data_IF_780001778688
#
_entry.id   IF_780001778688
#
_cell.length_a   1.000
_cell.length_b   1.000
_cell.length_c   1.000
_cell.angle_alpha   90.00
_cell.angle_beta   90.00
_cell.angle_gamma   90.00
#
_symmetry.space_group_name_H-M   'P 1'
#
loop_
_entity.id
_entity.type
_entity.pdbx_description
1 polymer ?
#
# COMPACT_ATOMS: atom_id res chain seq x y z
N UNK A 1 23.23 -19.73 -9.37
CA UNK A 1 22.74 -18.52 -8.47
C UNK A 1 23.37 -19.43 -7.19
N UNK A 2 24.62 -18.20 -6.25
CA UNK A 2 24.84 -18.42 -5.08
C UNK A 2 24.61 -17.56 -4.33
N UNK A 3 24.51 -17.87 -2.79
CA UNK A 3 24.26 -16.76 -2.31
C UNK A 3 25.00 -16.84 -0.89
N UNK A 4 25.82 -16.22 -0.45
CA UNK A 4 27.04 -16.44 0.38
C UNK A 4 26.27 -14.66 1.45
N UNK A 5 27.13 -14.95 3.31
CA UNK A 5 26.70 -14.39 4.15
C UNK A 5 28.63 -13.94 3.74
N UNK A 6 28.58 -12.60 4.54
CA UNK A 6 30.37 -12.02 4.51
C UNK A 6 31.75 -12.51 3.51
N UNK A 7 31.69 -13.39 3.57
CA UNK A 7 32.71 -14.13 2.60
C UNK A 7 32.16 -15.37 1.62
N UNK A 8 32.87 -15.18 0.65
CA UNK A 8 32.43 -16.57 -0.71
C UNK A 8 33.71 -17.62 -0.22
N UNK A 9 32.79 -18.38 0.85
CA UNK A 9 33.13 -19.80 0.67
C UNK A 9 32.39 -20.64 1.05
N UNK A 10 32.70 -21.80 1.14
CA UNK A 10 31.57 -23.03 1.57
C UNK A 10 30.92 -23.25 2.66
N UNK A 11 31.28 -22.53 4.05
CA UNK A 11 30.82 -22.46 4.59
C UNK A 11 29.67 -21.14 5.19
N UNK A 12 30.62 -20.29 4.44
CA UNK A 12 29.40 -18.86 4.07
C UNK A 12 28.51 -19.05 3.44
N UNK A 13 27.83 -20.00 2.43
CA UNK A 13 26.92 -20.31 1.74
C UNK A 13 25.93 -20.16 2.26
N UNK A 14 24.78 -19.87 1.65
CA UNK A 14 23.25 -19.25 2.43
C UNK A 14 22.37 -20.30 1.72
N UNK A 15 22.61 -19.87 0.13
CA UNK A 15 21.58 -20.55 -0.82
C UNK A 15 22.60 -20.69 -1.62
N UNK A 16 22.09 -21.89 -2.52
CA UNK A 16 22.29 -22.37 -4.38
C UNK A 16 20.90 -22.90 -4.81
N UNK A 17 20.79 -22.62 -5.79
CA UNK A 17 19.71 -22.68 -7.09
C UNK A 17 20.62 -22.96 -8.55
N UNK A 18 19.83 -23.81 -9.06
CA UNK A 18 19.99 -23.40 -10.41
C UNK A 18 18.70 -23.44 -11.24
N UNK A 19 18.55 -22.37 -12.07
CA UNK A 19 17.74 -21.64 -13.14
C UNK A 19 17.89 -21.58 -14.45
N UNK A 20 16.74 -22.04 -14.83
CA UNK A 20 16.16 -21.63 -16.46
C UNK A 20 15.77 -20.57 -16.31
N UNK A 21 16.03 -19.66 -17.12
CA UNK A 21 14.87 -18.73 -17.79
C UNK A 21 14.84 -18.72 -19.46
N UNK A 22 13.52 -18.59 -19.35
CA UNK A 22 13.51 -18.18 -20.94
C UNK A 22 13.56 -16.81 -21.10
N UNK A 23 14.14 -16.23 -22.65
CA UNK A 23 14.53 -15.18 -22.97
C UNK A 23 13.44 -13.87 -22.57
N UNK A 24 13.80 -12.61 -22.00
CA UNK A 24 12.95 -11.41 -21.36
C UNK A 24 12.33 -12.34 -20.42
N UNK A 25 12.35 -13.03 -19.76
CA UNK A 25 11.60 -13.60 -18.24
C UNK A 25 12.55 -13.41 -17.25
N UNK A 26 11.70 -12.84 -15.98
CA UNK A 26 12.37 -12.36 -14.64
C UNK A 26 12.08 -14.06 -13.63
N UNK A 27 12.87 -14.65 -12.70
CA UNK A 27 12.43 -14.86 -11.56
C UNK A 27 13.20 -14.63 -10.02
N UNK A 28 12.08 -14.29 -9.50
CA UNK A 28 12.43 -14.20 -7.78
C UNK A 28 13.01 -15.04 -7.37
N UNK A 29 13.84 -15.25 -6.60
CA UNK A 29 14.56 -16.33 -5.39
C UNK A 29 14.39 -15.83 -4.06
N UNK A 30 13.59 -16.36 -3.22
CA UNK A 30 13.29 -16.23 -1.75
C UNK A 30 14.31 -17.45 -1.20
N UNK A 31 14.81 -16.82 -0.34
CA UNK A 31 15.68 -17.93 0.44
C UNK A 31 15.79 -16.71 2.20
N UNK A 32 15.94 -17.51 3.41
CA UNK A 32 15.81 -17.06 4.53
C UNK A 32 16.90 -17.34 5.44
N UNK A 33 17.31 -16.25 5.99
CA UNK A 33 18.54 -16.12 6.80
C UNK A 33 18.36 -15.87 8.27
N UNK A 34 18.67 -16.83 8.50
CA UNK A 34 18.91 -16.84 10.59
C UNK A 34 19.67 -15.71 11.12
N UNK A 35 19.59 -15.08 11.84
CA UNK A 35 20.56 -13.30 11.97
C UNK A 35 20.69 -13.58 13.67
N UNK A 36 20.14 -14.68 15.00
CA UNK A 36 20.30 -14.48 16.10
C UNK A 36 21.45 -14.35 16.31
N UNK A 37 22.34 -15.02 16.02
CA UNK A 37 24.24 -15.09 15.64
C UNK A 37 25.13 -14.24 14.70
N UNK A 38 24.65 -12.89 14.56
CA UNK A 38 24.93 -12.57 13.03
C UNK A 38 24.51 -10.61 13.70
N UNK A 39 25.11 -10.14 14.48
CA UNK A 39 24.57 -9.23 15.23
C UNK A 39 25.45 -8.41 15.01
N UNK A 40 25.64 -7.21 14.59
CA UNK A 40 25.99 -6.25 13.95
C UNK A 40 26.72 -6.41 12.38
N UNK A 41 27.37 -5.59 11.79
CA UNK A 41 27.11 -5.43 10.28
C UNK A 41 27.38 -6.59 9.47
N UNK A 42 26.46 -7.00 8.41
CA UNK A 42 26.80 -8.35 7.81
C UNK A 42 26.44 -7.65 5.89
N UNK A 43 27.29 -8.93 5.24
CA UNK A 43 26.83 -8.51 3.75
C UNK A 43 26.58 -9.59 2.87
N UNK A 44 25.73 -9.67 2.73
CA UNK A 44 24.83 -10.78 1.59
C UNK A 44 25.57 -10.79 0.25
N UNK A 45 26.05 -11.40 -0.63
CA UNK A 45 26.75 -11.99 -1.73
C UNK A 45 26.62 -12.65 -2.45
N UNK A 46 25.79 -12.25 -3.92
CA UNK A 46 24.49 -12.80 -4.40
C UNK A 46 26.03 -13.03 -5.81
N UNK A 47 26.14 -14.35 -5.91
CA UNK A 47 26.73 -14.50 -7.54
C UNK A 47 25.88 -15.75 -8.32
N UNK A 48 26.17 -14.89 -9.48
CA UNK A 48 25.19 -15.65 -10.88
C UNK A 48 26.85 -16.31 -11.52
N UNK A 49 25.93 -17.49 -11.79
CA UNK A 49 27.02 -18.13 -13.38
C UNK A 49 26.24 -18.75 -14.28
N UNK A 50 26.34 -18.07 -15.78
CA UNK A 50 26.09 -18.47 -16.26
C UNK A 50 26.81 -18.35 -17.76
N UNK A 51 27.22 -19.72 -17.97
CA UNK A 51 28.40 -20.40 -18.74
C UNK A 51 29.71 -19.98 -18.20
N UNK A 52 30.32 -19.19 -18.85
CA UNK A 52 31.85 -19.11 -18.46
C UNK A 52 32.19 -17.79 -18.15
N UNK A 53 30.58 -17.02 -17.76
CA UNK A 53 30.47 -15.44 -17.15
C UNK A 53 30.24 -15.61 -15.72
N UNK A 54 30.67 -14.80 -14.63
CA UNK A 54 30.58 -14.48 -13.43
C UNK A 54 30.13 -13.28 -13.15
N UNK A 55 28.77 -12.81 -12.44
CA UNK A 55 28.27 -11.66 -12.08
C UNK A 55 28.02 -11.71 -10.36
N UNK A 56 28.74 -10.65 -10.01
CA UNK A 56 28.77 -10.35 -8.35
C UNK A 56 28.27 -9.44 -7.88
N UNK A 57 27.09 -9.11 -6.76
CA UNK A 57 26.56 -8.03 -6.64
C UNK A 57 26.77 -8.28 -4.89
N UNK A 58 26.70 -6.97 -4.39
CA UNK A 58 26.98 -7.76 -2.69
C UNK A 58 26.03 -6.11 -2.17
N UNK A 59 25.69 -6.72 -1.03
CA UNK A 59 24.60 -5.56 -0.22
C UNK A 59 24.75 -5.82 1.57
N UNK A 60 25.35 -4.54 2.03
CA UNK A 60 25.35 -4.62 3.93
C UNK A 60 24.23 -4.89 3.93
N UNK A 61 24.12 -5.35 5.44
CA UNK A 61 22.62 -5.32 6.13
C UNK A 61 23.46 -5.01 7.90
N UNK A 62 23.14 -4.16 8.63
CA UNK A 62 22.84 -4.15 10.28
C UNK A 62 21.86 -5.09 10.84
N UNK A 63 22.43 -6.03 11.35
CA UNK A 63 21.80 -6.62 12.68
C UNK A 63 21.48 -6.17 14.21
N UNK A 64 20.22 -5.59 14.28
CA UNK A 64 20.26 -4.87 15.62
C UNK A 64 19.49 -6.03 16.88
N UNK A 65 20.66 -5.25 17.73
CA UNK A 65 20.23 -6.59 19.02
C UNK A 65 18.68 -5.83 19.55
N UNK A 66 18.02 -6.35 19.28
CA UNK A 66 16.44 -5.42 19.93
C UNK A 66 16.05 -6.56 20.99
N UNK A 67 14.99 -6.10 21.97
CA UNK A 67 14.11 -6.92 22.95
C UNK A 67 13.41 -6.63 22.21
N UNK A 68 12.56 -5.97 21.21
CA UNK A 68 11.15 -5.99 20.23
C UNK A 68 12.14 -6.62 19.00
N UNK A 69 11.52 -7.86 18.98
CA UNK A 69 11.72 -8.95 17.71
C UNK A 69 10.52 -8.89 16.76
N UNK A 70 10.45 -8.42 15.57
CA UNK A 70 9.42 -8.84 14.88
C UNK A 70 10.05 -9.82 13.45
N UNK A 71 9.48 -11.21 13.19
CA UNK A 71 10.38 -11.67 12.20
C UNK A 71 9.43 -11.98 11.03
N UNK A 72 8.36 -10.41 11.07
CA UNK A 72 7.67 -10.38 10.13
C UNK A 72 8.18 -9.09 9.09
N UNK A 73 7.62 -9.29 7.87
CA UNK A 73 8.30 -7.86 6.98
C UNK A 73 6.94 -6.72 7.64
N UNK A 74 6.87 -6.11 6.76
CA UNK A 74 5.86 -4.68 7.33
C UNK A 74 4.35 -5.63 7.15
N UNK A 75 3.75 -5.60 7.66
CA UNK A 75 2.33 -6.15 7.79
C UNK A 75 1.39 -5.59 6.90
N UNK A 76 1.34 -4.16 6.82
CA UNK A 76 0.55 -3.70 5.32
C UNK A 76 1.42 -2.21 5.27
N UNK A 77 0.65 -1.47 4.41
CA UNK A 77 0.86 -0.35 3.89
C UNK A 77 -0.30 1.08 3.80
N UNK A 78 -0.14 2.42 3.52
CA UNK A 78 -1.09 2.84 3.18
C UNK A 78 -1.03 3.07 1.46
N UNK A 79 -2.53 3.23 0.88
CA UNK A 79 -2.77 3.31 -0.76
C UNK A 79 -3.33 4.26 -1.01
N UNK A 80 -2.99 5.27 -1.31
CA UNK A 80 -3.84 6.28 -1.94
C UNK A 80 -3.85 6.32 -3.31
N UNK A 81 -5.72 6.39 -2.85
CA UNK A 81 -6.08 6.60 -4.86
C UNK A 81 -5.93 7.44 -5.86
N UNK A 82 -5.75 8.93 -5.22
CA UNK A 82 -5.26 9.89 -5.81
C UNK A 82 -4.65 10.90 -5.17
N UNK A 83 -3.76 11.72 -5.28
CA UNK A 83 -2.68 12.37 -4.16
C UNK A 83 -3.74 13.73 -4.26
N UNK A 84 -4.80 13.64 -2.43
CA UNK A 84 -4.87 15.07 -2.21
C UNK A 84 -6.24 15.52 -3.39
N UNK A 85 -5.95 16.79 -3.39
CA UNK A 85 -7.07 17.68 -4.59
C UNK A 85 -6.72 17.45 -6.08
N UNK A 86 -7.89 17.29 -7.22
CA UNK A 86 -7.12 17.38 -8.27
C UNK A 86 -6.08 18.07 -8.82
N UNK A 87 -5.86 19.55 -7.98
CA UNK A 87 -4.63 20.10 -8.48
C UNK A 87 -3.52 19.78 -8.03
N UNK A 88 -3.95 19.25 -6.83
CA UNK A 88 -1.88 19.10 -5.96
C UNK A 88 -1.62 17.29 -7.22
N UNK A 89 -2.42 16.80 -7.32
CA UNK A 89 -2.40 14.95 -7.38
C UNK A 89 -1.33 15.06 -8.89
N UNK A 90 -1.70 16.26 -9.59
CA UNK A 90 -1.02 16.48 -11.02
C UNK A 90 0.49 16.41 -10.64
N UNK A 91 0.67 16.97 -9.54
CA UNK A 91 2.33 17.22 -9.81
C UNK A 91 2.70 16.36 -8.60
N UNK A 92 2.02 15.26 -7.72
CA UNK A 92 2.39 14.00 -7.35
C UNK A 92 2.84 12.85 -7.82
N UNK A 93 1.61 12.27 -8.11
CA UNK A 93 1.68 10.78 -9.09
C UNK A 93 0.46 11.16 -9.77
N UNK A 94 1.04 11.42 -11.45
CA UNK A 94 0.13 12.00 -12.24
C UNK A 94 -0.36 9.72 -12.69
N UNK A 95 0.13 9.36 -12.13
CA UNK A 95 0.00 7.89 -13.18
C UNK A 95 -0.59 7.12 -12.24
N UNK A 96 -0.91 7.30 -11.25
CA UNK A 96 -2.08 7.05 -10.19
C UNK A 96 -3.28 7.33 -10.63
N UNK A 97 -3.40 8.18 -11.30
CA UNK A 97 -4.96 8.77 -11.96
C UNK A 97 -5.01 7.87 -13.34
N UNK A 98 -4.10 7.38 -13.78
CA UNK A 98 -4.57 6.56 -15.15
C UNK A 98 -4.52 4.89 -14.42
N UNK A 99 -4.48 4.40 -13.26
CA UNK A 99 -4.68 2.99 -13.25
C UNK A 99 -6.23 2.79 -13.12
N UNK A 100 -6.45 1.98 -13.80
CA UNK A 100 -7.65 0.65 -14.21
C UNK A 100 -7.73 -0.11 -12.88
N UNK A 101 -8.87 -0.27 -12.89
CA UNK A 101 -9.32 -1.35 -12.05
C UNK A 101 -8.06 -2.62 -12.06
N UNK A 102 -8.13 -2.81 -12.92
CA UNK A 102 -6.89 -4.43 -12.51
C UNK A 102 -5.75 -3.81 -12.55
N UNK A 103 -5.56 -2.98 -12.96
CA UNK A 103 -3.82 -2.38 -12.21
C UNK A 103 -4.20 -2.22 -10.76
N UNK A 104 -5.37 -2.18 -9.91
CA UNK A 104 -5.56 -1.56 -8.59
C UNK A 104 -5.37 -3.12 -7.98
N UNK A 105 -5.93 -4.50 -8.95
CA UNK A 105 -5.84 -5.97 -8.30
C UNK A 105 -4.32 -6.44 -7.85
N UNK A 106 -3.83 -5.61 -9.67
CA UNK A 106 -2.10 -6.41 -9.46
C UNK A 106 -1.33 -5.71 -8.37
N UNK A 107 -1.70 -4.25 -8.20
CA UNK A 107 -1.02 -3.49 -7.22
C UNK A 107 -1.35 -4.80 -5.62
N UNK A 108 -2.70 -5.15 -5.52
CA UNK A 108 -3.11 -5.58 -4.10
C UNK A 108 -2.10 -6.93 -4.39
N UNK A 109 -2.01 -7.70 -4.90
CA UNK A 109 -1.47 -9.04 -5.69
C UNK A 109 0.37 -8.94 -5.05
N UNK A 110 0.48 -7.46 -5.91
CA UNK A 110 1.67 -6.88 -5.31
C UNK A 110 2.13 -6.85 -4.11
N UNK A 111 1.57 -6.36 -3.39
CA UNK A 111 1.41 -6.24 -2.12
C UNK A 111 1.23 -7.61 -1.10
N UNK A 112 0.72 -8.39 -1.64
CA UNK A 112 0.85 -9.52 -1.18
C UNK A 112 2.03 -10.31 -1.46
N UNK A 113 2.37 -10.28 -2.39
CA UNK A 113 3.60 -11.07 -3.07
C UNK A 113 4.63 -10.78 -1.89
N UNK A 114 4.42 -9.40 -1.40
CA UNK A 114 5.95 -9.14 -0.44
C UNK A 114 5.84 -9.08 1.16
N UNK A 115 4.52 -9.83 1.42
CA UNK A 115 4.01 -10.56 2.31
C UNK A 115 3.15 -9.44 3.25
N UNK A 116 2.67 -8.19 3.00
CA UNK A 116 1.42 -7.70 3.34
C UNK A 116 0.30 -7.88 3.17
N UNK A 117 -0.19 -8.37 4.75
CA UNK A 117 -1.49 -8.44 4.72
C UNK A 117 -2.78 -7.91 5.10
N UNK A 118 -2.13 -6.39 5.31
CA UNK A 118 -2.89 -5.20 5.61
C UNK A 118 -3.16 -4.19 4.20
N UNK A 119 -4.02 -3.66 4.10
CA UNK A 119 -4.29 -2.46 3.59
C UNK A 119 -4.98 -1.06 3.96
N UNK A 120 -4.59 0.39 3.89
CA UNK A 120 -4.68 1.14 4.60
C UNK A 120 -4.96 2.15 3.22
N UNK A 121 -6.53 2.20 2.63
CA UNK A 121 -6.92 3.16 1.93
C UNK A 121 -6.89 4.38 2.77
N UNK A 122 -6.37 5.47 2.50
CA UNK A 122 -5.89 7.14 2.74
C UNK A 122 -7.46 7.21 3.01
N UNK A 123 -7.75 8.12 1.93
CA UNK A 123 -9.15 8.11 2.01
C UNK A 123 -9.69 8.59 0.59
N UNK A 124 -11.06 7.58 0.66
CA UNK A 124 -11.89 7.65 -0.80
C UNK A 124 -12.88 8.73 -0.95
N UNK A 125 -12.97 9.84 -0.19
CA UNK A 125 -13.74 11.38 -0.54
C UNK A 125 -12.70 12.06 -0.40
N UNK A 126 -12.38 13.36 -0.73
CA UNK A 126 -11.42 14.60 -0.96
C UNK A 126 -12.79 15.64 -1.35
N UNK A 127 -11.94 16.69 -0.25
CA UNK A 127 -12.66 18.41 -0.65
C UNK A 127 -11.45 18.91 -1.84
N UNK A 128 -11.90 19.41 -2.59
CA UNK A 128 -11.25 19.72 -3.87
C UNK A 128 -10.61 21.27 -3.51
N UNK A 129 -11.01 22.08 -2.09
CA UNK A 129 -10.72 23.24 -1.91
C UNK A 129 -9.80 22.94 -0.04
N UNK A 130 -8.95 22.48 -0.94
CA UNK A 130 -8.06 21.95 0.07
C UNK A 130 -7.43 22.66 1.30
N UNK A 131 -6.54 23.35 1.41
CA UNK A 131 -6.51 24.08 3.25
C UNK A 131 -6.92 24.73 4.01
N UNK A 132 -7.64 24.99 4.87
CA UNK A 132 -7.33 26.23 5.69
C UNK A 132 -9.17 26.88 5.62
N UNK A 133 -10.09 26.28 4.37
CA UNK A 133 -11.25 26.26 4.32
C UNK A 133 -12.31 25.32 5.84
N UNK A 134 -12.73 26.10 6.90
CA UNK A 134 -13.17 25.33 7.90
C UNK A 134 -15.17 25.97 8.07
N UNK A 135 -14.89 26.96 6.55
CA UNK A 135 -16.50 27.00 6.53
C UNK A 135 -17.87 26.52 5.59
N UNK A 136 -17.16 25.64 5.48
CA UNK A 136 -17.44 24.19 4.52
C UNK A 136 -19.03 24.04 4.70
N UNK A 137 -19.93 23.62 3.99
CA UNK A 137 -21.55 23.43 3.92
C UNK A 137 -21.74 22.06 3.84
N UNK A 138 -22.22 21.04 4.43
CA UNK A 138 -22.70 19.74 4.00
C UNK A 138 -23.81 19.72 2.88
N UNK A 139 -24.39 20.53 2.40
CA UNK A 139 -25.41 20.76 1.19
C UNK A 139 -24.94 21.70 -0.03
N UNK A 140 -23.52 22.40 0.19
CA UNK A 140 -22.63 22.25 -1.44
C UNK A 140 -21.45 21.67 -1.04
N UNK A 141 -20.96 21.17 -0.27
CA UNK A 141 -19.99 20.47 -0.29
C UNK A 141 -19.42 20.02 -1.67
N UNK A 142 -17.84 20.26 -1.98
CA UNK A 142 -17.67 19.92 -3.49
C UNK A 142 -16.49 19.03 -3.19
N UNK A 143 -16.73 18.15 -2.61
CA UNK A 143 -15.34 17.26 -2.78
C UNK A 143 -16.33 16.21 -3.98
N UNK A 144 -14.94 15.59 -4.41
CA UNK A 144 -15.07 14.26 -5.61
C UNK A 144 -14.65 13.08 -4.85
N UNK A 145 -15.20 11.78 -5.22
CA UNK A 145 -15.41 10.55 -4.67
C UNK A 145 -14.19 9.53 -5.48
N UNK A 146 -13.55 8.51 -4.79
CA UNK A 146 -13.16 8.10 -5.77
C UNK A 146 -13.91 6.58 -6.38
N UNK A 147 -14.98 6.68 -5.72
CA UNK A 147 -15.83 5.33 -6.36
C UNK A 147 -16.92 6.07 -6.54
N UNK A 148 -17.71 5.03 -7.14
CA UNK A 148 -18.83 5.49 -7.70
C UNK A 148 -19.99 6.20 -6.49
N UNK A 149 -20.20 6.90 -6.12
CA UNK A 149 -20.59 7.11 -4.75
C UNK A 149 -21.66 8.14 -5.29
N UNK A 150 -22.90 7.93 -4.51
CA UNK A 150 -24.42 8.81 -4.71
C UNK A 150 -24.40 10.09 -4.01
N UNK A 151 -23.60 10.32 -2.46
CA UNK A 151 -23.65 11.61 -1.86
C UNK A 151 -22.72 12.67 -2.94
N UNK A 152 -23.44 13.39 -3.06
CA UNK A 152 -22.75 15.12 -3.76
C UNK A 152 -22.39 14.66 -4.97
N UNK A 153 -22.42 15.66 -6.05
CA UNK A 153 -22.10 16.22 -7.24
C UNK A 153 -20.84 15.92 -7.90
N UNK A 154 -19.74 14.84 -7.54
CA UNK A 154 -18.60 14.73 -8.69
C UNK A 154 -17.55 13.67 -8.45
N UNK A 155 -17.16 12.81 -9.41
CA UNK A 155 -15.83 12.12 -8.95
C UNK A 155 -15.04 12.54 -9.37
N UNK A 156 -13.71 11.98 -8.56
CA UNK A 156 -12.40 12.26 -9.31
C UNK A 156 -12.17 12.06 -10.56
N UNK A 157 -11.47 12.38 -11.56
CA UNK A 157 -10.90 12.44 -12.93
C UNK A 157 -9.79 11.29 -13.10
N UNK A 158 -10.49 9.93 -12.31
CA UNK A 158 -9.53 8.71 -12.23
C UNK A 158 -9.85 7.63 -13.56
N UNK A 159 -8.89 7.20 -13.70
CA UNK A 159 -9.43 5.84 -15.46
C UNK A 159 -9.73 5.03 -14.64
N UNK A 160 -9.88 4.40 -13.08
CA UNK A 160 -10.52 3.06 -12.40
C UNK A 160 -12.12 3.78 -12.46
N UNK A 161 -12.97 2.25 -12.55
CA UNK A 161 -14.59 2.69 -12.72
C UNK A 161 -14.70 2.56 -11.04
N UNK A 162 -14.18 1.52 -10.48
CA UNK A 162 -14.70 1.12 -9.02
C UNK A 162 -13.28 0.93 -8.18
N UNK A 163 -12.07 1.28 -7.88
CA UNK A 163 -11.30 1.00 -7.35
C UNK A 163 -11.05 0.24 -5.99
N UNK A 164 -11.93 0.77 -5.18
CA UNK A 164 -12.55 0.47 -3.99
C UNK A 164 -12.94 -1.17 -4.34
N UNK A 165 -13.70 -1.40 -5.05
CA UNK A 165 -14.14 -2.68 -5.48
C UNK A 165 -13.39 -3.48 -6.53
N UNK A 166 -12.38 -3.19 -6.49
CA UNK A 166 -11.71 -3.59 -7.53
C UNK A 166 -9.84 -4.34 -6.09
N UNK A 167 -10.40 -3.07 -5.35
CA UNK A 167 -8.87 -3.86 -4.15
C UNK A 167 -9.51 -4.52 -3.51
N UNK A 168 -10.75 -4.70 -2.61
CA UNK A 168 -11.66 -5.24 -1.82
C UNK A 168 -11.81 -6.82 -2.57
N UNK A 169 -12.31 -7.12 -3.59
CA UNK A 169 -12.33 -8.10 -4.44
C UNK A 169 -11.14 -8.90 -4.48
N UNK A 170 -9.93 -8.22 -4.90
CA UNK A 170 -8.39 -8.94 -4.81
C UNK A 170 -8.18 -9.17 -3.61
N UNK A 171 -8.56 -8.25 -2.46
CA UNK A 171 -7.99 -8.96 -0.95
C UNK A 171 -9.05 -9.85 -0.26
N UNK A 172 -9.96 -10.05 -0.94
CA UNK A 172 -10.82 -10.97 0.02
C UNK A 172 -10.33 -12.67 -0.65
N UNK A 173 -9.93 -12.48 -2.39
CA UNK A 173 -9.15 -13.55 -2.76
C UNK A 173 -7.69 -13.99 -2.05
N UNK A 174 -7.07 -13.26 -1.71
CA UNK A 174 -5.86 -13.25 -1.09
C UNK A 174 -5.71 -13.43 0.80
N UNK A 175 -7.25 -12.85 0.96
CA UNK A 175 -7.20 -12.95 2.72
C UNK A 175 -6.73 -11.94 3.73
N UNK A 176 -6.61 -10.69 2.56
CA UNK A 176 -6.13 -9.70 3.25
C UNK A 176 -6.94 -8.63 4.12
N UNK A 177 -6.75 -7.73 4.81
CA UNK A 177 -7.84 -6.71 5.41
C UNK A 177 -7.02 -5.44 4.59
N UNK A 178 -8.82 -4.69 4.65
CA UNK A 178 -8.66 -3.37 4.08
C UNK A 178 -9.80 -2.36 5.24
N UNK A 179 -8.42 -1.71 5.77
CA UNK A 179 -9.33 -0.64 6.61
C UNK A 179 -9.27 0.61 5.56
N UNK A 180 -10.60 1.08 5.39
CA UNK A 180 -11.32 1.83 4.31
C UNK A 180 -11.24 3.53 5.34
N UNK A 181 -10.55 4.10 4.66
CA UNK A 181 -10.16 5.38 4.51
C UNK A 181 -11.43 6.17 4.47
N UNK A 182 -12.13 6.58 5.61
CA UNK A 182 -13.55 7.80 5.11
C UNK A 182 -13.30 9.07 4.25
N UNK A 183 -12.14 9.55 4.14
CA UNK A 183 -12.16 10.71 3.41
C UNK A 183 -12.37 11.95 4.35
N UNK A 184 -12.25 13.47 3.77
CA UNK A 184 -11.80 14.80 4.68
C UNK A 184 -12.76 15.66 4.09
N UNK A 185 -13.69 16.16 5.00
CA UNK A 185 -14.49 16.90 5.23
C UNK A 185 -14.09 18.45 4.59
N UNK A 186 -12.57 18.48 5.99
CA UNK A 186 -12.36 19.75 5.54
C UNK A 186 -10.83 19.35 6.83
N UNK A 187 -9.50 20.10 6.87
CA UNK A 187 -8.32 19.87 7.61
C UNK A 187 -8.99 20.25 8.65
N UNK A 188 -8.67 19.38 9.48
CA UNK A 188 -8.99 19.79 11.08
C UNK A 188 -10.10 20.27 11.36
N UNK A 189 -11.24 19.96 10.75
CA UNK A 189 -12.69 19.73 10.70
C UNK A 189 -13.42 18.98 11.97
N UNK A 190 -13.36 19.59 13.40
CA UNK A 190 -14.31 18.94 14.02
C UNK A 190 -15.80 19.42 14.37
N UNK A 191 -16.06 19.51 13.72
CA UNK A 191 -18.11 20.30 13.80
C UNK A 191 -18.88 19.28 13.91
N UNK A 192 -20.09 19.58 14.40
CA UNK A 192 -20.74 18.85 14.18
C UNK A 192 -21.31 18.63 12.41
N UNK A 193 -21.03 19.44 11.46
CA UNK A 193 -21.41 19.25 10.15
C UNK A 193 -20.53 18.46 9.83
N UNK A 194 -18.80 18.40 10.10
CA UNK A 194 -18.22 17.46 9.48
C UNK A 194 -18.70 16.21 10.00
N UNK A 195 -18.86 15.94 11.33
CA UNK A 195 -18.98 14.74 11.79
C UNK A 195 -20.51 13.81 11.18
N UNK A 196 -21.51 15.15 10.65
CA UNK A 196 -22.19 14.37 10.20
C UNK A 196 -21.68 13.71 8.60
N UNK A 197 -21.03 14.66 8.06
CA UNK A 197 -20.53 14.20 6.84
C UNK A 197 -19.98 12.78 6.37
N UNK A 198 -18.72 12.85 7.89
CA UNK A 198 -18.54 11.08 7.48
C UNK A 198 -19.19 10.40 8.08
N UNK A 199 -20.44 10.43 8.66
CA UNK A 199 -21.53 9.65 8.75
C UNK A 199 -22.09 9.08 7.23
N UNK A 200 -22.63 10.00 7.03
CA UNK A 200 -23.06 10.01 5.64
C UNK A 200 -22.23 9.02 4.79
N UNK A 201 -20.82 9.62 4.46
CA UNK A 201 -19.87 8.71 3.77
C UNK A 201 -19.52 7.04 4.03
N UNK A 202 -19.45 7.07 5.40
CA UNK A 202 -19.11 5.58 6.10
C UNK A 202 -20.67 4.66 5.63
N UNK A 203 -21.80 5.20 6.20
CA UNK A 203 -22.84 4.88 5.66
C UNK A 203 -23.35 4.12 4.34
N UNK A 204 -22.38 4.71 3.10
CA UNK A 204 -22.44 4.65 1.84
C UNK A 204 -21.60 3.59 1.77
N UNK A 205 -20.27 3.35 2.46
CA UNK A 205 -19.41 2.91 1.73
C UNK A 205 -19.44 1.50 2.50
N UNK A 206 -20.01 1.49 4.04
CA UNK A 206 -20.80 0.47 4.55
C UNK A 206 -21.94 -0.82 3.73
N UNK A 207 -22.91 0.47 3.23
CA UNK A 207 -23.86 -0.35 1.95
C UNK A 207 -23.32 -0.83 0.78
N UNK A 208 -22.08 -0.26 0.32
CA UNK A 208 -21.95 -0.66 -1.21
C UNK A 208 -21.02 -1.80 -1.37
N UNK A 209 -20.18 -1.51 0.52
CA UNK A 209 -18.98 -2.45 0.26
C UNK A 209 -18.45 -3.56 1.74
N UNK A 210 -19.62 -3.19 2.09
CA UNK A 210 -19.55 -3.65 3.72
C UNK A 210 -19.29 -5.66 3.45
N UNK A 211 -20.10 -6.09 2.58
CA UNK A 211 -20.22 -7.65 2.53
C UNK A 211 -18.96 -8.18 1.85
N UNK A 212 -17.62 -7.30 1.82
CA UNK A 212 -16.36 -7.85 0.99
C UNK A 212 -15.86 -8.86 2.77
N UNK A 213 -15.52 -10.11 2.94
CA UNK A 213 -14.50 -10.56 3.62
C UNK A 213 -13.53 -9.63 4.37
N UNK A 214 -12.87 -8.85 3.57
CA UNK A 214 -11.32 -8.41 3.66
C UNK A 214 -12.01 -6.85 3.92
N UNK A 215 -13.01 -6.40 3.77
CA UNK A 215 -13.38 -4.84 4.64
C UNK A 215 -13.32 -4.61 6.05
N UNK A 216 -12.07 -4.85 7.17
CA UNK A 216 -12.01 -5.06 8.02
C UNK A 216 -12.21 -3.69 9.36
N UNK A 217 -12.77 -2.73 8.62
CA UNK A 217 -13.44 -1.46 9.26
C UNK A 217 -13.07 -0.20 8.79
N UNK A 218 -13.41 1.05 9.13
CA UNK A 218 -12.79 2.09 8.87
C UNK A 218 -11.28 3.29 9.51
N UNK A 219 -10.89 3.59 8.52
CA UNK A 219 -9.88 4.32 9.24
C UNK A 219 -10.35 6.14 9.26
N UNK A 220 -9.63 6.49 9.82
CA UNK A 220 -10.45 8.10 10.16
C UNK A 220 -9.18 8.45 9.46
N UNK A 221 -9.51 9.71 8.75
CA UNK A 221 -8.41 10.28 7.78
C UNK A 221 -8.14 11.47 8.33
N UNK A 222 -8.38 12.12 9.13
CA UNK A 222 -8.29 13.18 10.74
C UNK A 222 -7.03 13.09 10.95
N UNK A 223 -6.18 13.81 10.90
CA UNK A 223 -4.05 13.67 11.95
C UNK A 223 -5.36 14.80 13.00
N UNK A 224 -5.46 14.07 14.14
CA UNK A 224 -5.42 14.56 15.45
C UNK A 224 -4.23 14.01 15.97
N UNK A 225 -3.86 16.04 16.66
CA UNK A 225 -2.87 15.94 17.75
C UNK A 225 -3.40 15.18 19.29
N UNK A 226 -3.32 14.03 19.75
CA UNK A 226 -3.80 14.18 21.05
C UNK A 226 -3.34 15.04 21.97
N UNK A 227 -3.59 15.30 22.85
CA UNK A 227 -4.07 16.43 23.97
C UNK A 227 -4.74 15.49 25.00
#
# INVERSE_FOLDING_TARGET
VSIYLNDVNQDSLIHFSRITLAQGSAREIKFSLKTTDKIGRNRIILKVKEKNEEFTISKDFEVINSEIRSTRLIDGAWAGLYHWSEIEGKYWNPDIKKMTDDQWRELVRSMHSIGMDVIVLQEVFRNQDYVGKHDLNINNYQGKAFYPSTLYSGRMPISAKDPIGAILSEADKLGMSVMMGVGMFAWFDFTVESLEWHKQVAKELWDMYGDHPSFYGFYVSEECAGN
#
